data_IF_031871716443
#
_entry.id   IF_031871716443
#
_cell.length_a   1.000
_cell.length_b   1.000
_cell.length_c   1.000
_cell.angle_alpha   90.00
_cell.angle_beta   90.00
_cell.angle_gamma   90.00
#
_symmetry.space_group_name_H-M   'P 1'
#
loop_
_entity.id
_entity.type
_entity.pdbx_description
1 polymer ?
#
# COMPACT_ATOMS: atom_id res chain seq x y z
N UNK A 1 -14.30 -0.16 13.55
CA UNK A 1 -14.19 1.33 13.70
C UNK A 1 -12.62 1.62 12.30
N UNK A 2 -13.07 3.39 12.10
CA UNK A 2 -12.16 3.78 11.06
C UNK A 2 -10.76 4.10 11.60
N UNK A 3 -9.31 3.28 11.24
CA UNK A 3 -8.43 3.16 11.78
C UNK A 3 -7.39 4.98 11.20
N UNK A 4 -8.35 5.77 11.02
CA UNK A 4 -7.35 6.96 10.43
C UNK A 4 -8.42 8.28 11.22
N UNK A 5 -8.77 8.21 12.12
CA UNK A 5 -9.51 9.26 13.17
C UNK A 5 -8.55 9.48 14.02
N UNK A 6 -7.30 9.97 13.92
CA UNK A 6 -7.01 10.50 15.13
C UNK A 6 -5.46 10.73 15.33
N UNK A 7 -4.89 10.33 14.63
CA UNK A 7 -3.17 10.54 13.68
C UNK A 7 -3.71 11.34 12.46
N UNK A 8 -2.86 12.80 12.82
CA UNK A 8 -3.10 13.75 11.49
C UNK A 8 -2.00 13.13 10.63
N UNK A 9 -1.86 13.52 9.61
CA UNK A 9 -0.82 13.43 8.73
C UNK A 9 0.49 13.92 9.25
N UNK A 10 1.67 12.60 8.77
CA UNK A 10 2.63 12.52 9.28
C UNK A 10 3.49 13.71 9.09
N UNK A 11 4.57 14.04 10.50
CA UNK A 11 5.32 15.06 10.06
C UNK A 11 6.55 14.96 9.15
N UNK A 12 7.16 15.93 8.95
CA UNK A 12 8.23 16.19 7.89
C UNK A 12 9.55 15.05 8.79
N UNK A 13 9.45 14.86 9.75
CA UNK A 13 10.64 14.21 10.49
C UNK A 13 9.82 12.52 10.84
N UNK A 14 8.47 12.27 10.67
CA UNK A 14 8.02 10.65 10.45
C UNK A 14 8.17 10.44 8.69
N UNK A 15 8.29 11.28 8.19
CA UNK A 15 8.08 10.80 6.24
C UNK A 15 9.45 10.74 6.18
N UNK A 16 10.66 11.72 6.54
CA UNK A 16 11.66 10.54 6.34
C UNK A 16 11.97 9.66 6.86
N UNK A 17 11.60 9.74 8.20
CA UNK A 17 12.20 8.31 8.75
C UNK A 17 11.64 7.18 8.18
N UNK A 18 10.82 7.14 7.66
CA UNK A 18 9.72 6.15 6.38
C UNK A 18 10.46 6.19 5.94
N UNK A 19 11.09 6.93 4.75
CA UNK A 19 11.82 7.06 3.52
C UNK A 19 13.20 6.33 3.71
N UNK A 20 14.10 6.74 4.95
CA UNK A 20 14.98 5.56 5.50
C UNK A 20 15.23 4.49 5.92
N UNK A 21 14.17 3.97 6.40
CA UNK A 21 13.64 2.93 6.80
C UNK A 21 13.45 1.90 5.55
N UNK A 22 12.70 2.55 4.49
CA UNK A 22 12.36 1.74 3.02
C UNK A 22 13.16 1.65 2.10
N UNK A 23 14.31 2.93 2.31
CA UNK A 23 15.29 2.65 1.45
C UNK A 23 16.60 2.21 1.91
N UNK A 24 16.70 1.58 3.17
CA UNK A 24 17.49 0.85 3.99
C UNK A 24 17.52 -0.23 3.36
N UNK A 25 16.51 -1.29 3.02
CA UNK A 25 16.35 -2.34 2.50
C UNK A 25 16.73 -2.91 1.36
N UNK A 26 17.78 -4.12 1.60
CA UNK A 26 18.20 -4.62 0.66
C UNK A 26 17.65 -5.26 -0.57
N UNK A 27 16.06 -5.32 -0.76
CA UNK A 27 15.31 -6.10 -1.44
C UNK A 27 14.69 -4.40 -2.43
N UNK A 28 14.50 -3.43 -1.61
CA UNK A 28 14.48 -2.39 -2.56
C UNK A 28 15.44 -1.58 -3.25
N UNK A 29 15.10 -0.94 -4.66
CA UNK A 29 15.44 -0.73 -5.57
C UNK A 29 15.17 1.00 -5.31
N UNK A 30 14.26 1.00 -4.96
CA UNK A 30 14.41 2.54 -4.93
C UNK A 30 12.86 2.86 -4.01
N UNK A 31 12.66 4.20 -3.36
CA UNK A 31 11.39 4.99 -2.95
C UNK A 31 11.12 5.97 -3.64
N UNK A 32 9.62 6.17 -4.26
CA UNK A 32 9.46 7.23 -4.76
C UNK A 32 8.16 7.56 -3.48
N UNK A 33 8.35 9.14 -3.80
CA UNK A 33 6.98 9.48 -2.72
C UNK A 33 5.94 10.57 -3.55
N UNK A 34 4.92 9.88 -3.50
CA UNK A 34 3.44 10.66 -3.84
C UNK A 34 2.92 11.68 -2.96
N UNK A 35 2.91 12.08 -3.29
CA UNK A 35 1.75 13.52 -2.54
C UNK A 35 0.98 13.67 -3.14
N UNK A 36 -0.41 14.35 -2.22
CA UNK A 36 -1.77 14.22 -2.12
C UNK A 36 -1.98 14.93 -3.09
N UNK A 37 -1.44 15.67 -3.79
CA UNK A 37 -1.66 16.11 -5.46
C UNK A 37 -1.79 15.11 -6.64
N UNK A 38 -0.62 14.49 -6.56
CA UNK A 38 -0.10 13.69 -7.39
C UNK A 38 -1.06 12.04 -7.45
N UNK A 39 -0.99 11.67 -6.11
CA UNK A 39 -2.07 10.59 -5.60
C UNK A 39 -3.72 10.96 -6.13
N UNK A 40 -4.31 12.26 -6.22
CA UNK A 40 -5.52 12.30 -6.17
C UNK A 40 -5.90 12.56 -7.66
N UNK A 41 -4.69 13.10 -8.72
CA UNK A 41 -4.56 13.01 -9.80
C UNK A 41 -4.74 11.69 -10.80
N UNK A 42 -4.23 11.11 -9.74
CA UNK A 42 -3.88 9.32 -10.29
C UNK A 42 -5.08 8.62 -10.02
N UNK A 43 -5.51 9.24 -8.63
CA UNK A 43 -7.09 8.72 -8.70
C UNK A 43 -7.78 8.57 -9.45
N UNK A 44 -8.25 10.60 -9.83
CA UNK A 44 -9.08 10.28 -10.97
C UNK A 44 -9.11 9.88 -12.05
N UNK A 45 -7.46 9.61 -12.28
CA UNK A 45 -7.36 8.91 -13.89
C UNK A 45 -7.61 7.12 -14.02
N UNK A 46 -7.53 6.94 -12.66
CA UNK A 46 -8.47 5.45 -12.30
C UNK A 46 -9.66 5.02 -12.47
N UNK A 47 -10.22 6.03 -12.37
CA UNK A 47 -11.80 5.88 -11.81
C UNK A 47 -12.60 6.81 -12.39
N UNK A 48 -11.82 7.03 -13.78
CA UNK A 48 -12.46 8.26 -15.46
C UNK A 48 -14.17 8.02 -15.17
N UNK A 49 -14.12 6.31 -15.29
CA UNK A 49 -15.59 5.90 -15.52
C UNK A 49 -16.54 5.67 -14.40
N UNK A 50 -16.32 6.44 -13.01
CA UNK A 50 -16.70 5.59 -11.72
C UNK A 50 -17.08 7.05 -11.92
N UNK A 51 -18.09 8.47 -12.52
CA UNK A 51 -18.79 9.50 -11.96
C UNK A 51 -19.46 9.43 -10.54
N UNK A 52 -19.79 8.75 -9.97
CA UNK A 52 -20.14 8.55 -8.35
C UNK A 52 -19.04 9.07 -7.68
N UNK A 53 -18.22 7.91 -7.83
CA UNK A 53 -17.10 8.26 -7.37
C UNK A 53 -15.99 9.06 -6.79
N UNK A 54 -15.66 10.08 -8.31
CA UNK A 54 -15.49 11.26 -8.45
C UNK A 54 -15.74 12.29 -7.91
N UNK A 55 -17.71 12.31 -7.64
CA UNK A 55 -18.04 13.40 -7.00
C UNK A 55 -18.01 12.94 -5.16
N UNK A 56 -17.65 12.25 -4.92
CA UNK A 56 -17.84 12.03 -3.42
C UNK A 56 -16.24 12.25 -2.61
N UNK A 57 -15.06 11.58 -3.33
CA UNK A 57 -13.82 11.20 -2.68
C UNK A 57 -13.21 13.16 -2.87
N UNK A 58 -12.88 13.87 -2.32
CA UNK A 58 -12.03 15.00 -1.93
C UNK A 58 -10.63 14.60 -1.91
N UNK A 59 -10.10 15.47 -2.59
CA UNK A 59 -8.37 15.40 -2.23
C UNK A 59 -7.74 14.85 -1.14
N UNK A 60 -8.15 15.47 0.08
CA UNK A 60 -7.81 15.36 1.63
C UNK A 60 -8.20 14.11 2.00
N UNK A 61 -9.52 13.00 1.37
CA UNK A 61 -9.43 11.62 1.59
C UNK A 61 -8.35 10.62 0.94
N UNK A 62 -7.90 11.33 -0.04
CA UNK A 62 -6.80 10.65 -0.64
C UNK A 62 -5.48 10.94 0.19
N UNK A 63 -4.76 9.57 0.72
CA UNK A 63 -3.06 9.86 1.54
C UNK A 63 -2.12 10.03 0.38
N UNK A 64 -0.98 10.83 0.99
CA UNK A 64 0.25 10.47 0.33
C UNK A 64 1.06 9.18 0.41
N UNK A 65 1.52 8.68 0.04
CA UNK A 65 2.15 7.61 -0.28
C UNK A 65 3.50 7.46 -0.46
N UNK A 66 4.15 6.24 -0.15
CA UNK A 66 5.67 6.03 -0.68
C UNK A 66 5.03 4.66 -1.30
N UNK A 67 6.07 4.40 -2.77
CA UNK A 67 6.06 3.16 -3.64
C UNK A 67 7.28 3.11 -3.33
N UNK A 68 7.52 1.47 -2.52
CA UNK A 68 8.75 0.67 -2.62
C UNK A 68 9.27 0.27 -4.38
N UNK A 69 10.24 0.58 -5.02
CA UNK A 69 10.61 -0.41 -6.18
C UNK A 69 11.28 -1.55 -5.76
N UNK A 70 10.92 -3.22 -5.67
CA UNK A 70 11.69 -4.31 -5.39
C UNK A 70 12.39 -4.36 -6.77
N UNK A 71 13.24 -4.68 -6.13
CA UNK A 71 14.72 -5.65 -7.25
C UNK A 71 13.80 -6.48 -8.03
N UNK A 72 14.28 -6.93 -9.10
CA UNK A 72 14.03 -7.71 -10.15
C UNK A 72 14.18 -9.52 -9.68
N UNK A 73 15.21 -9.18 -8.80
CA UNK A 73 15.80 -10.49 -8.20
C UNK A 73 14.86 -10.54 -6.65
N UNK A 74 14.22 -9.79 -6.19
CA UNK A 74 13.22 -10.15 -5.41
C UNK A 74 12.69 -11.11 -5.19
N UNK A 75 12.40 -11.92 -3.68
CA UNK A 75 11.41 -13.17 -3.84
C UNK A 75 10.24 -12.80 -2.99
N UNK A 76 9.02 -13.08 -3.90
CA UNK A 76 7.53 -13.04 -3.35
C UNK A 76 7.53 -12.33 -2.16
N UNK A 77 8.50 -13.18 -0.93
CA UNK A 77 8.33 -13.30 0.29
C UNK A 77 8.74 -11.40 0.46
N UNK A 78 9.69 -11.33 0.16
CA UNK A 78 10.35 -10.08 0.51
C UNK A 78 9.28 -8.65 0.13
N UNK A 79 8.31 -8.65 -0.77
CA UNK A 79 7.58 -7.80 -0.67
C UNK A 79 6.58 -7.97 0.47
N UNK A 80 5.97 -9.04 0.96
CA UNK A 80 5.69 -8.82 2.30
C UNK A 80 6.11 -8.68 3.40
N UNK A 81 7.41 -9.10 3.52
CA UNK A 81 8.08 -8.91 4.41
C UNK A 81 8.44 -7.42 4.43
N UNK A 82 8.79 -6.43 3.37
CA UNK A 82 9.00 -4.92 3.40
C UNK A 82 7.09 -3.97 3.74
N UNK A 83 6.33 -4.52 3.44
CA UNK A 83 5.24 -4.00 3.85
C UNK A 83 5.13 -4.19 5.68
N UNK A 84 5.23 -5.46 6.02
CA UNK A 84 5.07 -5.61 7.48
C UNK A 84 5.89 -4.76 7.98
N UNK A 85 7.14 -4.65 7.87
CA UNK A 85 8.37 -3.56 8.19
C UNK A 85 7.93 -2.29 8.53
N UNK A 86 7.29 -2.03 7.17
CA UNK A 86 6.89 -0.43 6.78
C UNK A 86 5.48 -0.05 8.05
N UNK A 87 4.59 -1.11 8.34
CA UNK A 87 3.46 -1.00 8.51
C UNK A 87 4.02 -0.54 10.53
N UNK A 88 4.85 -1.00 10.56
CA UNK A 88 5.51 -0.58 12.21
C UNK A 88 6.38 0.60 12.12
N UNK A 89 6.46 1.32 11.13
CA UNK A 89 7.06 2.62 11.57
C UNK A 89 6.16 3.99 11.62
N UNK A 90 6.48 4.66 12.58
CA UNK A 90 5.61 5.72 13.31
C UNK A 90 5.22 6.44 12.19
N UNK A 91 4.06 7.19 11.82
CA UNK A 91 3.35 7.91 10.61
C UNK A 91 3.17 6.87 9.85
N UNK A 92 3.18 5.63 9.33
CA UNK A 92 2.74 4.46 8.95
C UNK A 92 1.13 4.33 9.10
N UNK A 93 0.03 4.75 8.28
CA UNK A 93 -1.16 4.21 8.66
C UNK A 93 -1.60 2.87 8.10
N UNK A 94 -1.30 2.42 7.16
CA UNK A 94 -1.37 1.38 5.86
C UNK A 94 0.03 0.77 5.59
N UNK A 95 0.80 -0.12 5.47
CA UNK A 95 1.39 -0.80 3.89
C UNK A 95 0.88 -1.75 3.65
N UNK A 96 0.99 -2.15 2.45
CA UNK A 96 -0.07 -2.71 1.01
C UNK A 96 1.37 -3.44 0.34
N UNK A 97 1.32 -4.96 0.40
CA UNK A 97 1.90 -5.73 -0.52
C UNK A 97 0.64 -5.77 -1.19
N UNK A 98 1.39 -4.94 -2.73
CA UNK A 98 0.50 -4.33 -3.97
C UNK A 98 0.69 -6.04 -4.65
N UNK A 99 2.20 -6.56 -4.64
CA UNK A 99 2.26 -8.49 -5.24
C UNK A 99 1.10 -9.05 -4.76
N UNK A 100 1.27 -8.82 -3.71
CA UNK A 100 -0.03 -10.33 -2.86
C UNK A 100 -1.38 -9.66 -3.21
N UNK A 101 -2.12 -8.46 -3.40
CA UNK A 101 -2.93 -8.08 -3.70
C UNK A 101 -3.53 -8.52 -4.74
N UNK A 102 -2.46 -7.74 -6.03
CA UNK A 102 -2.57 -8.22 -7.63
C UNK A 102 -2.97 -9.94 -7.43
N UNK A 103 -2.48 -10.89 -6.95
CA UNK A 103 -2.67 -11.88 -7.13
C UNK A 103 -3.74 -12.48 -6.57
N UNK A 104 -4.02 -11.87 -5.34
CA UNK A 104 -5.37 -12.55 -4.72
C UNK A 104 -6.73 -11.95 -5.41
N UNK A 105 -6.66 -10.71 -6.00
CA UNK A 105 -7.43 -10.28 -6.87
C UNK A 105 -7.47 -10.94 -8.40
N UNK A 106 -6.61 -11.44 -8.82
CA UNK A 106 -6.59 -12.67 -10.10
C UNK A 106 -8.09 -13.19 -9.93
N UNK A 107 -8.37 -13.32 -11.05
CA UNK A 107 -9.70 -14.73 -11.38
C UNK A 107 -8.96 -16.08 -11.44
N UNK A 108 -7.85 -16.40 -11.34
CA UNK A 108 -7.59 -17.74 -11.32
C UNK A 108 -7.61 -17.61 -9.36
N UNK A 109 -7.29 -17.44 -8.79
CA UNK A 109 -7.42 -17.07 -7.11
C UNK A 109 -8.83 -17.19 -6.54
N UNK A 110 -9.61 -16.92 -7.29
CA UNK A 110 -10.93 -16.68 -7.45
C UNK A 110 -11.53 -18.28 -7.43
N UNK A 111 -11.40 -18.74 -8.36
CA UNK A 111 -12.02 -20.17 -8.85
C UNK A 111 -11.12 -21.02 -7.90
N UNK A 112 -9.32 -20.67 -7.41
CA UNK A 112 -9.25 -21.74 -6.62
C UNK A 112 -9.82 -21.69 -4.77
N UNK A 113 -9.83 -20.38 -4.80
CA UNK A 113 -10.44 -20.87 -3.28
C UNK A 113 -12.31 -20.81 -3.03
N UNK A 114 -12.85 -21.46 -4.46
CA UNK A 114 -13.74 -21.91 -4.58
C UNK A 114 -13.97 -23.92 -3.95
N UNK A 115 -12.11 -24.07 -4.12
CA UNK A 115 -12.18 -26.39 -3.58
C UNK A 115 -11.95 -25.64 -2.05
N UNK A 116 -12.30 -26.92 -1.62
CA UNK A 116 -11.96 -26.67 -0.01
C UNK A 116 -10.55 -27.15 0.74
N UNK A 117 -10.01 -26.38 0.70
CA UNK A 117 -8.45 -26.19 1.58
C UNK A 117 -7.59 -25.15 1.74
N UNK A 118 -7.46 -25.16 2.83
CA UNK A 118 -5.99 -24.36 3.27
C UNK A 118 -6.84 -22.66 4.03
N UNK A 119 -6.82 -22.80 4.74
CA UNK A 119 -6.85 -22.07 5.99
C UNK A 119 -5.93 -20.70 6.70
N UNK A 120 -5.08 -20.42 5.60
CA UNK A 120 -3.72 -19.88 5.85
C UNK A 120 -3.28 -19.03 5.14
N UNK A 121 -5.03 -17.74 4.78
CA UNK A 121 -4.76 -17.06 3.84
C UNK A 121 -4.05 -15.50 4.11
N UNK A 122 -2.44 -15.66 3.15
CA UNK A 122 -1.78 -14.52 3.42
C UNK A 122 -2.12 -13.37 3.82
N UNK A 123 -1.76 -12.46 4.91
CA UNK A 123 -2.28 -10.93 4.77
C UNK A 123 -1.68 -10.10 4.18
N UNK A 124 -2.54 -9.78 2.78
CA UNK A 124 -1.34 -9.05 2.05
C UNK A 124 -1.59 -7.08 2.86
N UNK A 125 -2.08 -7.12 3.28
CA UNK A 125 -2.63 -5.31 4.00
C UNK A 125 -2.15 -5.32 5.43
N UNK A 126 -1.45 -4.31 6.01
CA UNK A 126 -0.64 -4.22 7.18
C UNK A 126 -1.47 -3.03 7.91
N UNK A 127 -2.26 -2.71 8.47
CA UNK A 127 -2.67 -1.39 9.30
C UNK A 127 -1.30 -1.12 10.74
N UNK A 128 -0.83 0.38 11.02
CA UNK A 128 -0.35 0.43 12.15
C UNK A 128 -0.68 -0.19 13.30
#
# INVERSE_FOLDING_TARGET
MAPCLGRGAPSEAEKEEIRRTLEARPEAAGVLFEDHGQAYERFRAQFLDDAGLLQVVQPSDIPESFHVLMRPDAAPEDFTAVARTASEVPGVSHAVDQNCFRDRMSVLSVIENHLPGEDDEPQCSFPE
#
